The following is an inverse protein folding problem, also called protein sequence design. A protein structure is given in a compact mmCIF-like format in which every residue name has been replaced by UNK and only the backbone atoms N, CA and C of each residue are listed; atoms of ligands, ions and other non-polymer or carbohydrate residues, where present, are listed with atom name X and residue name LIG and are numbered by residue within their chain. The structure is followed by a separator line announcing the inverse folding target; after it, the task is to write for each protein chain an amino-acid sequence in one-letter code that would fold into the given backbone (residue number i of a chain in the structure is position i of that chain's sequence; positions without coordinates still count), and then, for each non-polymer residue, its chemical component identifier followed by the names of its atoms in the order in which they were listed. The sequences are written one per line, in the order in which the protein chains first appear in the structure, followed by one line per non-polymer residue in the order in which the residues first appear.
data_IF_718510026750
#
_entry.id   IF_718510026750
#
_cell.length_a   1.000
_cell.length_b   1.000
_cell.length_c   1.000
_cell.angle_alpha   90.00
_cell.angle_beta   90.00
_cell.angle_gamma   90.00
#
_symmetry.space_group_name_H-M   'P 1'
#
loop_
_entity.id
_entity.type
_entity.pdbx_description
1 polymer ?
#
# COMPACT_ATOMS: atom_id res chain seq x y z
N UNK A 1 -7.07 13.65 13.97
CA UNK A 1 -6.53 12.75 12.45
C UNK A 1 -5.58 13.76 11.91
N UNK A 2 -4.47 13.24 11.57
CA UNK A 2 -3.65 14.04 11.16
C UNK A 2 -3.82 14.65 9.80
N UNK A 3 -4.36 13.96 8.72
CA UNK A 3 -4.63 14.12 7.40
C UNK A 3 -5.58 15.14 7.38
N UNK A 4 -6.91 14.71 8.20
CA UNK A 4 -7.85 15.59 8.13
C UNK A 4 -7.94 17.22 8.46
N UNK A 5 -6.77 17.10 9.19
CA UNK A 5 -6.73 18.41 10.31
C UNK A 5 -6.01 18.94 9.21
N UNK A 6 -4.51 18.50 8.27
CA UNK A 6 -3.89 18.60 7.16
C UNK A 6 -4.78 19.86 6.25
N UNK A 7 -5.50 18.81 5.92
CA UNK A 7 -6.34 19.21 5.07
C UNK A 7 -7.43 20.86 5.05
N UNK A 8 -7.72 20.54 6.39
CA UNK A 8 -8.64 21.54 7.25
C UNK A 8 -7.69 22.95 7.32
N UNK A 9 -6.57 22.43 7.67
CA UNK A 9 -5.65 23.87 8.17
C UNK A 9 -5.02 24.54 6.88
N UNK A 10 -4.81 23.87 5.61
CA UNK A 10 -4.63 24.64 4.41
C UNK A 10 -5.95 24.88 3.29
N UNK A 11 -7.12 24.91 4.43
CA UNK A 11 -8.42 24.95 3.24
C UNK A 11 -8.54 24.41 2.26
N UNK A 12 -8.13 23.59 1.26
CA UNK A 12 -8.18 23.05 0.09
C UNK A 12 -9.99 22.51 -0.14
N UNK A 13 -9.97 23.08 -1.04
CA UNK A 13 -11.12 23.18 -2.28
C UNK A 13 -11.19 22.53 -3.62
N UNK A 14 -12.60 22.23 -3.76
CA UNK A 14 -12.34 21.72 -5.28
C UNK A 14 -11.35 20.47 -6.00
N UNK A 15 -10.61 19.83 -5.14
CA UNK A 15 -9.66 18.81 -4.87
C UNK A 15 -10.33 17.84 -5.96
N UNK A 16 -9.34 17.52 -6.87
CA UNK A 16 -9.24 16.22 -7.60
C UNK A 16 -8.26 15.19 -6.60
N UNK A 17 -8.39 13.97 -5.73
CA UNK A 17 -7.96 13.30 -5.28
C UNK A 17 -7.38 12.20 -5.78
N UNK A 18 -6.22 11.91 -5.78
CA UNK A 18 -5.56 10.18 -6.40
C UNK A 18 -4.75 9.93 -5.18
N UNK A 19 -5.27 8.65 -4.73
CA UNK A 19 -4.43 8.00 -3.50
C UNK A 19 -3.99 6.73 -4.11
N UNK A 20 -2.78 6.39 -3.45
CA UNK A 20 -2.04 4.60 -3.71
C UNK A 20 -2.01 4.29 -2.61
N UNK A 21 -2.09 2.84 -2.52
CA UNK A 21 -1.12 2.25 -1.52
C UNK A 21 -1.95 2.98 0.14
N UNK A 22 -1.44 2.99 0.74
CA UNK A 22 -1.79 3.79 1.92
C UNK A 22 -2.43 5.35 1.79
N UNK A 23 -1.89 5.69 0.93
CA UNK A 23 -2.45 7.26 0.43
C UNK A 23 -3.78 7.09 -0.17
N UNK A 24 -4.24 5.93 -0.43
CA UNK A 24 -6.20 5.23 -0.89
C UNK A 24 -6.40 5.26 0.96
N UNK A 25 -6.12 4.19 1.62
CA UNK A 25 -6.50 3.73 2.51
C UNK A 25 -7.03 4.41 3.58
N UNK A 26 -5.98 5.90 3.91
CA UNK A 26 -6.57 7.01 4.74
C UNK A 26 -6.80 8.47 3.66
N UNK A 27 -6.56 8.36 2.57
CA UNK A 27 -7.59 9.43 1.84
C UNK A 27 -8.45 9.54 1.48
N UNK A 28 -9.38 8.34 1.17
CA UNK A 28 -11.00 7.79 1.02
C UNK A 28 -11.46 8.17 2.01
N UNK A 29 -10.89 7.74 3.26
CA UNK A 29 -11.51 7.83 4.93
C UNK A 29 -11.44 9.93 5.51
N UNK A 30 -11.08 10.31 4.55
CA UNK A 30 -11.12 12.05 4.46
C UNK A 30 -11.60 12.58 3.72
N UNK A 31 -11.79 11.77 1.86
CA UNK A 31 -13.06 12.30 1.40
C UNK A 31 -14.21 11.67 2.06
N UNK A 32 -14.44 10.88 2.26
CA UNK A 32 -16.12 10.48 3.03
C UNK A 32 -16.07 11.32 4.03
N UNK A 33 -15.14 11.66 5.14
CA UNK A 33 -15.44 12.89 6.47
C UNK A 33 -15.42 14.56 5.69
N UNK A 34 -14.96 14.47 4.68
CA UNK A 34 -14.93 16.02 4.42
C UNK A 34 -15.39 16.07 2.44
N UNK A 35 -16.27 16.00 2.61
CA UNK A 35 -16.61 15.53 1.00
C UNK A 35 -16.95 16.64 -0.12
N UNK A 36 -17.35 17.93 0.41
CA UNK A 36 -17.54 19.13 0.04
C UNK A 36 -16.24 19.52 -0.84
N UNK A 37 -15.09 19.37 -0.18
CA UNK A 37 -13.90 19.66 -0.50
C UNK A 37 -13.34 18.75 -1.94
N UNK A 38 -13.77 17.55 -2.33
CA UNK A 38 -13.82 17.08 -3.35
C UNK A 38 -14.50 17.09 -4.07
N UNK A 39 -14.07 17.21 -5.69
CA UNK A 39 -15.28 17.30 -6.62
C UNK A 39 -15.20 16.03 -7.99
N UNK A 40 -13.55 15.39 -7.47
CA UNK A 40 -13.39 13.78 -8.20
C UNK A 40 -12.22 12.85 -7.68
N UNK A 41 -12.21 11.97 -7.51
CA UNK A 41 -12.15 10.82 -7.27
C UNK A 41 -11.07 10.05 -7.52
N UNK A 42 -9.61 9.60 -7.73
CA UNK A 42 -9.55 8.99 -8.72
C UNK A 42 -8.22 8.02 -7.56
N UNK A 43 -8.41 6.74 -7.49
CA UNK A 43 -7.56 5.86 -6.62
C UNK A 43 -6.81 4.60 -7.50
N UNK A 44 -5.36 4.38 -7.22
CA UNK A 44 -4.69 3.09 -7.59
C UNK A 44 -4.13 2.36 -6.88
N UNK A 45 -3.81 0.62 -7.23
CA UNK A 45 -3.56 0.07 -6.36
C UNK A 45 -3.81 0.30 -5.08
N UNK A 46 -4.76 0.11 -4.54
CA UNK A 46 -5.35 0.82 -3.33
C UNK A 46 -6.54 0.31 -3.09
N UNK A 47 -7.46 0.44 -1.90
CA UNK A 47 -8.81 -0.23 -1.38
C UNK A 47 -8.97 0.77 -0.27
N UNK A 48 -9.62 -0.07 0.47
CA UNK A 48 -10.81 0.99 1.28
C UNK A 48 -11.27 -0.84 2.18
N UNK A 49 -10.14 -1.46 2.53
CA UNK A 49 -10.50 -2.89 3.13
C UNK A 49 -11.72 -2.74 4.33
N UNK A 50 -12.49 -4.23 4.32
CA UNK A 50 -13.56 -4.19 5.29
C UNK A 50 -14.17 -5.70 5.76
N UNK A 51 -13.58 -5.96 6.77
CA UNK A 51 -13.46 -7.77 6.52
C UNK A 51 -14.40 -7.79 7.98
N UNK A 52 -15.36 -7.34 7.95
CA UNK A 52 -15.98 -7.70 9.72
C UNK A 52 -16.51 -8.85 10.09
N UNK A 53 -16.71 -10.13 8.82
CA UNK A 53 -17.12 -11.47 8.56
C UNK A 53 -15.94 -12.49 8.57
N UNK A 54 -14.34 -11.70 8.79
CA UNK A 54 -13.55 -12.69 8.16
C UNK A 54 -13.50 -14.09 8.84
N UNK A 55 -13.45 -15.58 8.66
CA UNK A 55 -13.15 -16.46 9.31
C UNK A 55 -12.73 -16.53 10.88
N UNK A 56 -13.23 -17.06 11.55
CA UNK A 56 -12.38 -16.90 12.55
C UNK A 56 -11.34 -17.74 12.39
N UNK A 57 -11.19 -19.36 11.86
CA UNK A 57 -10.09 -19.85 11.43
C UNK A 57 -8.94 -19.08 10.97
N UNK A 58 -9.09 -17.59 9.94
CA UNK A 58 -8.19 -16.89 9.58
C UNK A 58 -7.72 -15.82 10.94
N UNK A 59 -8.55 -15.39 11.54
CA UNK A 59 -8.61 -14.35 12.21
C UNK A 59 -7.62 -15.07 13.40
N UNK A 60 -7.81 -16.82 14.08
CA UNK A 60 -6.73 -17.26 14.96
C UNK A 60 -5.25 -17.52 13.83
N UNK A 61 -4.85 -17.74 13.11
CA UNK A 61 -3.96 -17.96 11.78
C UNK A 61 -3.31 -16.56 11.83
N UNK A 62 -3.45 -15.77 11.93
CA UNK A 62 -3.22 -14.19 11.67
C UNK A 62 -2.66 -14.06 13.13
N UNK A 63 -3.37 -14.02 14.00
CA UNK A 63 -3.04 -13.51 15.11
C UNK A 63 -1.83 -14.60 16.05
N UNK A 64 -2.15 -15.47 16.04
CA UNK A 64 -0.95 -16.79 16.30
C UNK A 64 0.38 -16.75 15.43
N UNK A 65 0.04 -16.41 14.32
CA UNK A 65 1.44 -16.44 13.20
C UNK A 65 2.13 -15.38 13.67
N UNK A 66 1.59 -13.99 13.93
CA UNK A 66 2.07 -12.60 14.70
C UNK A 66 2.41 -12.32 15.73
N UNK A 67 1.98 -13.48 16.78
CA UNK A 67 2.43 -13.59 17.98
C UNK A 67 3.62 -14.19 18.36
N UNK A 68 3.57 -15.34 17.34
CA UNK A 68 4.74 -16.24 17.04
C UNK A 68 6.40 -15.71 16.93
N UNK A 69 7.46 -16.66 17.95
CA UNK A 69 9.03 -15.93 17.08
C UNK A 69 9.52 -16.59 16.13
N UNK A 70 8.69 -16.72 14.73
CA UNK A 70 8.53 -16.90 13.63
C UNK A 70 9.57 -15.89 13.01
N UNK A 71 10.43 -15.70 12.86
CA UNK A 71 11.66 -14.62 12.03
C UNK A 71 11.77 -15.05 10.53
N UNK A 72 11.01 -13.75 10.11
CA UNK A 72 10.60 -14.15 8.23
C UNK A 72 12.10 -13.46 8.00
N UNK A 73 12.43 -13.90 6.53
CA UNK A 73 13.55 -13.37 5.89
C UNK A 73 12.88 -12.28 4.85
N UNK A 74 13.72 -10.95 4.30
CA UNK A 74 13.15 -10.54 3.26
C UNK A 74 12.78 -11.59 1.96
N UNK A 75 13.56 -12.03 1.77
CA UNK A 75 12.76 -13.48 0.36
C UNK A 75 11.95 -14.23 1.18
N UNK A 76 11.39 -14.54 1.87
CA UNK A 76 10.64 -15.36 2.49
C UNK A 76 9.03 -14.63 2.71
N UNK A 77 9.31 -13.55 3.23
CA UNK A 77 8.25 -12.45 3.21
C UNK A 77 7.69 -12.36 1.64
N UNK A 78 8.69 -11.99 0.82
CA UNK A 78 8.31 -11.53 -0.95
C UNK A 78 7.79 -12.76 -1.71
N UNK A 79 7.91 -13.97 -1.44
CA UNK A 79 7.22 -15.36 -1.71
C UNK A 79 6.17 -15.31 -1.04
N UNK A 80 6.05 -15.16 0.27
CA UNK A 80 4.32 -15.13 0.42
C UNK A 80 3.72 -14.14 0.17
N UNK A 81 4.22 -12.94 0.08
CA UNK A 81 3.41 -11.72 -0.79
C UNK A 81 2.94 -12.05 -2.15
N UNK A 82 4.07 -12.52 -2.99
CA UNK A 82 3.82 -12.52 -4.49
C UNK A 82 2.41 -13.68 -5.02
N UNK A 83 2.14 -13.94 -3.67
CA UNK A 83 0.79 -15.18 -3.70
C UNK A 83 -0.45 -14.36 -3.07
N UNK A 84 -0.48 -13.16 -2.78
CA UNK A 84 -1.54 -12.36 -2.65
C UNK A 84 -3.30 -12.80 -3.22
N UNK A 85 -2.61 -12.51 -4.48
CA UNK A 85 -4.11 -12.90 -5.66
C UNK A 85 -4.49 -14.39 -5.69
N UNK A 86 -4.16 -15.68 -5.66
CA UNK A 86 -3.96 -16.60 -5.53
C UNK A 86 -4.24 -17.52 -4.03
N UNK A 87 -4.70 -16.71 -3.20
CA UNK A 87 -5.78 -17.36 -2.04
C UNK A 87 -6.45 -17.27 -1.50
N UNK A 88 -6.94 -18.02 -0.62
CA UNK A 88 -8.31 -17.98 -0.29
C UNK A 88 -8.75 -16.56 0.80
N UNK A 89 -8.05 -15.94 1.54
CA UNK A 89 -7.89 -15.06 2.13
C UNK A 89 -6.75 -13.90 2.00
N UNK A 90 -6.32 -12.65 2.18
CA UNK A 90 -5.41 -11.80 1.94
C UNK A 90 -4.93 -12.05 3.00
N UNK A 91 -5.65 -12.29 3.63
CA UNK A 91 -4.76 -11.54 5.43
C UNK A 91 -3.70 -13.03 5.66
N UNK A 92 -3.91 -14.19 5.21
CA UNK A 92 -3.37 -15.31 5.62
C UNK A 92 -1.76 -14.90 4.49
N UNK A 93 -1.36 -14.38 3.80
CA UNK A 93 -0.50 -13.83 2.96
C UNK A 93 0.18 -12.43 3.49
N UNK A 94 -0.79 -11.81 3.91
CA UNK A 94 -0.39 -10.41 4.39
C UNK A 94 -0.02 -10.43 5.54
N UNK A 95 -0.29 -11.24 6.48
CA UNK A 95 0.37 -11.16 7.22
C UNK A 95 2.00 -11.23 8.03
N UNK A 96 2.47 -12.06 6.49
CA UNK A 96 4.11 -12.12 6.28
C UNK A 96 4.74 -10.53 6.21
N UNK A 97 4.44 -9.71 5.53
CA UNK A 97 4.34 -8.72 5.11
C UNK A 97 4.53 -7.69 6.61
N UNK A 98 3.53 -7.88 7.29
CA UNK A 98 2.68 -7.51 8.68
C UNK A 98 4.45 -7.70 9.71
N UNK A 99 4.60 -9.23 9.73
CA UNK A 99 5.81 -9.91 10.89
C UNK A 99 7.16 -8.85 10.00
N UNK A 100 7.50 -9.54 9.02
CA UNK A 100 8.48 -9.03 8.41
C UNK A 100 9.21 -7.77 8.73
N UNK A 101 7.52 -6.49 8.72
CA UNK A 101 7.82 -5.06 8.83
C UNK A 101 8.29 -4.97 10.29
N UNK A 102 7.35 -5.44 11.20
CA UNK A 102 7.46 -5.49 12.50
C UNK A 102 8.19 -5.74 12.67
N UNK A 103 9.13 -6.99 13.00
CA UNK A 103 10.20 -7.42 13.54
C UNK A 103 11.87 -7.30 13.10
N UNK A 104 11.49 -5.88 11.70
CA UNK A 104 12.97 -5.84 11.16
C UNK A 104 13.16 -4.14 11.60
N UNK A 105 14.01 -4.28 12.65
CA UNK A 105 14.52 -2.57 13.20
C UNK A 105 15.43 -1.78 12.96
N UNK A 106 15.64 -2.57 11.76
CA UNK A 106 16.61 -1.75 10.12
C UNK A 106 15.95 -2.42 9.56
N UNK A 107 14.60 -1.75 8.78
CA UNK A 107 13.71 -2.46 7.60
C UNK A 107 14.42 -1.72 6.58
N UNK A 108 14.77 -2.36 5.59
CA UNK A 108 15.42 -2.01 4.38
C UNK A 108 14.81 -1.71 3.33
N UNK A 109 14.36 -0.85 3.65
CA UNK A 109 13.32 0.41 3.06
C UNK A 109 13.76 1.27 1.49
N UNK A 110 14.86 1.27 1.61
CA UNK A 110 15.86 1.41 -0.07
C UNK A 110 15.49 0.05 -0.82
N UNK A 111 16.17 -1.19 -0.32
CA UNK A 111 16.06 -2.48 -0.96
C UNK A 111 14.38 -2.38 -1.38
N UNK A 112 13.51 -2.47 -0.77
CA UNK A 112 11.83 -2.59 -1.06
C UNK A 112 11.71 -2.10 -2.18
N UNK A 113 12.21 -0.53 -1.86
CA UNK A 113 11.61 0.17 -2.76
C UNK A 113 12.05 -0.48 -4.23
N UNK A 114 14.00 -0.14 -4.17
CA UNK A 114 14.22 -0.60 -5.30
C UNK A 114 14.02 -1.85 -5.91
N UNK A 115 13.56 -2.91 -5.32
CA UNK A 115 13.35 -5.01 -6.01
C UNK A 115 11.52 -4.57 -6.35
N UNK A 116 10.94 -3.21 -6.12
CA UNK A 116 9.66 -3.09 -6.89
C UNK A 116 10.05 -2.21 -7.71
N UNK A 117 10.42 -1.06 -8.32
CA UNK A 117 10.79 -0.09 -8.83
C UNK A 117 11.71 -0.37 -9.89
N UNK A 118 12.69 -0.89 -9.49
CA UNK A 118 14.30 -1.35 -10.36
C UNK A 118 14.36 -2.37 -10.89
N UNK A 119 15.14 -3.05 -12.24
CA UNK A 119 15.11 -4.07 -12.90
C UNK A 119 16.14 -5.04 -12.06
N UNK A 120 17.35 -4.13 -11.64
CA UNK A 120 18.51 -4.59 -11.18
C UNK A 120 18.63 -6.28 -10.61
N UNK A 121 17.70 -5.94 -9.11
CA UNK A 121 17.55 -7.04 -8.16
C UNK A 121 16.59 -8.28 -9.15
N UNK A 122 15.77 -8.17 -9.53
CA UNK A 122 14.95 -9.27 -10.64
C UNK A 122 15.82 -9.48 -11.27
N UNK A 123 17.00 -9.51 -11.79
CA UNK A 123 17.88 -10.20 -12.38
C UNK A 123 18.80 -11.10 -12.26
N UNK A 124 19.21 -10.51 -10.46
CA UNK A 124 20.53 -11.30 -9.38
C UNK A 124 19.73 -10.96 -7.99
N UNK A 125 18.92 -12.38 -7.45
CA UNK A 125 18.81 -12.18 -6.10
C UNK A 125 20.24 -12.11 -5.16
N UNK A 126 20.92 -12.19 -5.85
CA UNK A 126 22.69 -12.50 -4.96
C UNK A 126 22.83 -11.25 -4.63
N UNK A 127 22.76 -10.10 -5.65
CA UNK A 127 22.77 -8.48 -4.96
C UNK A 127 22.10 -8.14 -3.86
N UNK A 128 20.84 -8.84 -4.09
CA UNK A 128 19.81 -8.35 -2.77
C UNK A 128 20.24 -9.36 -1.60
N UNK A 129 20.62 -10.23 -1.49
CA UNK A 129 21.10 -11.03 -0.41
C UNK A 129 22.60 -9.85 0.47
N UNK A 130 23.62 -9.97 -0.45
CA UNK A 130 24.69 -9.00 -0.54
C UNK A 130 24.15 -7.80 0.49
N UNK A 131 23.56 -6.75 -0.46
CA UNK A 131 23.18 -5.64 0.32
C UNK A 131 22.20 -6.10 1.83
N UNK A 132 20.97 -7.11 1.66
CA UNK A 132 20.91 -7.48 3.09
C UNK A 132 21.60 -7.47 4.50
N UNK A 133 22.59 -8.50 4.09
CA UNK A 133 23.57 -8.87 4.69
C UNK A 133 24.18 -7.41 5.26
N UNK A 134 24.71 -6.86 4.37
CA UNK A 134 25.34 -5.28 4.58
C UNK A 134 24.48 -4.66 5.07
N UNK A 135 23.10 -4.59 5.45
CA UNK A 135 22.34 -3.95 6.23
C UNK A 135 22.07 -4.38 7.22
N UNK A 136 22.06 -5.76 7.50
CA UNK A 136 21.76 -6.18 9.04
C UNK A 136 22.37 -5.76 9.85
N UNK A 137 23.95 -5.55 9.57
CA UNK A 137 25.25 -4.79 10.46
C UNK A 137 25.56 -3.67 10.50
N UNK A 138 24.74 -2.71 9.41
CA UNK A 138 24.47 -1.92 9.63
C UNK A 138 25.88 -1.17 8.94
N UNK A 139 26.03 -1.66 7.66
CA UNK A 139 26.88 -1.29 6.26
C UNK A 139 26.19 -1.15 5.07
N UNK A 140 25.30 -1.20 5.23
CA UNK A 140 24.30 -0.71 3.89
C UNK A 140 24.78 0.13 2.54
N UNK A 141 25.28 0.72 3.25
CA UNK A 141 25.68 2.38 2.67
C UNK A 141 27.93 1.97 1.58
N UNK A 142 28.15 0.95 2.18
CA UNK A 142 28.75 0.90 1.44
C UNK A 142 28.70 -0.72 0.37
N UNK A 143 27.58 -0.92 0.23
CA UNK A 143 27.29 -1.81 -0.87
C UNK A 143 27.09 -1.64 -2.32
N UNK A 144 27.79 -2.34 -2.77
CA UNK A 144 28.08 -1.83 -4.24
C UNK A 144 26.55 -1.84 -5.42
N UNK A 145 26.12 -2.13 -4.54
CA UNK A 145 24.48 -2.13 -5.06
C UNK A 145 23.64 -0.81 -4.39
N UNK A 146 24.50 -0.49 -3.74
CA UNK A 146 23.07 0.70 -2.70
C UNK A 146 23.35 1.57 -4.43
N UNK A 147 21.85 2.01 -4.23
CA UNK A 147 21.50 3.09 -5.78
C UNK A 147 21.02 4.08 -5.17
N UNK A 148 21.12 5.26 -6.18
CA UNK A 148 19.97 6.31 -5.93
C UNK A 148 18.78 6.18 -5.26
N UNK A 149 18.03 5.34 -5.92
CA UNK A 149 16.66 4.99 -5.55
C UNK A 149 16.93 4.64 -4.37
N UNK A 150 17.51 3.82 -3.49
CA UNK A 150 17.83 3.20 -2.59
C UNK A 150 17.83 4.22 -1.64
N UNK A 151 19.26 5.20 -1.80
CA UNK A 151 19.75 6.35 -0.86
C UNK A 151 18.84 7.47 -0.96
N UNK A 152 17.62 7.53 -2.13
CA UNK A 152 16.54 8.46 -1.72
C UNK A 152 15.45 8.18 -0.86
N UNK A 153 15.10 6.53 -0.95
CA UNK A 153 13.83 6.05 0.26
C UNK A 153 14.53 6.15 1.15
N UNK A 154 16.11 5.90 1.83
CA UNK A 154 16.47 5.73 2.94
C UNK A 154 16.61 6.99 3.53
N UNK A 155 16.92 8.12 2.68
CA UNK A 155 17.20 9.81 3.31
C UNK A 155 16.31 10.30 4.03
N UNK A 156 14.94 10.09 4.59
CA UNK A 156 14.13 10.21 5.56
C UNK A 156 14.51 9.68 6.84
N UNK A 157 15.53 8.04 7.17
CA UNK A 157 16.03 7.79 8.49
C UNK A 157 16.99 7.78 8.32
N UNK A 158 17.75 8.65 8.79
CA UNK A 158 19.05 8.80 9.57
C UNK A 158 19.80 8.05 10.14
N UNK A 159 18.55 6.95 11.15
CA UNK A 159 19.04 5.88 11.91
C UNK A 159 17.93 4.97 11.69
N UNK A 160 17.96 3.44 12.41
CA UNK A 160 16.94 2.88 12.28
C UNK A 160 16.03 3.61 13.22
N UNK A 161 15.79 4.06 14.14
CA UNK A 161 14.96 4.99 15.09
C UNK A 161 13.97 5.62 14.83
N UNK A 162 14.35 5.92 13.41
CA UNK A 162 13.20 6.90 12.74
C UNK A 162 11.80 5.97 11.46
N UNK A 163 12.46 4.52 11.47
CA UNK A 163 11.65 3.85 11.02
C UNK A 163 10.19 3.22 11.79
N UNK A 164 10.21 3.78 12.65
CA UNK A 164 9.29 3.35 13.54
C UNK A 164 7.83 2.89 12.54
N UNK A 165 7.42 4.23 11.86
CA UNK A 165 6.01 4.22 10.83
C UNK A 165 6.31 3.31 10.20
N UNK A 166 7.15 3.38 9.10
CA UNK A 166 6.99 2.15 8.01
C UNK A 166 6.87 0.76 8.76
N UNK A 167 7.82 0.21 9.76
CA UNK A 167 7.68 -0.81 10.42
C UNK A 167 6.02 -1.09 11.09
N UNK A 168 5.67 -0.27 11.88
CA UNK A 168 3.77 -0.67 12.50
C UNK A 168 3.07 -0.28 10.98
N UNK A 169 3.34 0.75 10.04
CA UNK A 169 1.96 1.14 9.26
C UNK A 169 1.47 -0.36 8.52
N UNK A 170 2.37 -1.18 8.24
CA UNK A 170 1.48 -2.64 7.87
C UNK A 170 0.41 -3.04 8.83
N UNK A 171 0.49 -3.30 9.68
CA UNK A 171 0.08 -3.83 10.90
C UNK A 171 -1.35 -3.25 11.25
N UNK A 172 -1.54 -1.93 10.64
CA UNK A 172 -2.80 -1.15 10.62
C UNK A 172 -3.60 -1.20 9.46
N UNK A 173 -3.23 -1.93 8.42
CA UNK A 173 -4.23 -2.51 7.44
C UNK A 173 -5.04 -3.91 7.88
N UNK A 174 -6.63 -3.42 7.89
CA UNK A 174 -8.07 -4.06 8.49
C UNK A 174 -8.31 -5.29 7.57
N UNK A 175 -7.07 -6.42 7.44
CA UNK A 175 -7.41 -7.57 7.09
C UNK A 175 -8.06 -8.55 8.12
N UNK A 176 -8.25 -8.11 8.76
CA UNK A 176 -8.99 -8.62 10.17
C UNK A 176 -10.15 -7.56 10.84
N UNK A 177 -11.17 -7.89 11.30
CA UNK A 177 -11.71 -7.45 12.69
C UNK A 177 -10.65 -6.33 13.63
N UNK A 178 -10.80 -4.91 12.88
CA UNK A 178 -9.80 -4.15 14.21
C UNK A 178 -10.74 -3.22 14.65
N UNK A 179 -10.22 -2.27 15.46
CA UNK A 179 -10.93 -0.96 15.80
C UNK A 179 -10.82 -0.16 14.89
N UNK A 180 -10.88 0.37 13.20
CA UNK A 180 -10.84 0.78 12.17
C UNK A 180 -12.67 -0.16 11.60
N UNK A 181 -13.08 -0.43 12.18
CA UNK A 181 -14.01 -1.43 11.32
C UNK A 181 -15.35 -0.34 10.96
N UNK A 182 -15.84 0.35 12.65
CA UNK A 182 -16.80 1.18 12.44
C UNK A 182 -16.64 2.38 11.29
N UNK A 183 -14.70 2.74 11.64
CA UNK A 183 -14.46 3.67 10.54
C UNK A 183 -14.32 3.72 9.09
N UNK A 184 -14.41 2.12 8.57
CA UNK A 184 -14.05 2.18 7.35
C UNK A 184 -15.73 1.53 6.73
N UNK A 185 -16.63 1.41 7.79
CA UNK A 185 -18.20 1.30 7.54
C UNK A 185 -18.56 2.40 7.04
N UNK A 186 -18.56 3.48 7.99
CA UNK A 186 -18.70 5.04 7.77
C UNK A 186 -18.30 5.56 6.18
N UNK A 187 -17.03 4.99 6.23
CA UNK A 187 -16.65 5.51 4.83
C UNK A 187 -17.69 5.24 3.63
N UNK A 188 -17.41 3.32 3.70
CA UNK A 188 -17.88 2.84 3.03
C UNK A 188 -19.11 3.10 2.58
N UNK A 189 -20.41 3.51 3.42
CA UNK A 189 -21.67 3.56 3.47
C UNK A 189 -21.96 5.28 2.50
N UNK A 190 -20.93 5.52 2.51
CA UNK A 190 -20.59 7.07 2.21
C UNK A 190 -20.55 7.26 0.53
N UNK A 191 -19.33 6.34 -0.01
CA UNK A 191 -19.42 5.79 -1.11
C UNK A 191 -20.14 5.15 -2.04
N UNK A 192 -20.69 4.27 -1.33
CA UNK A 192 -22.08 3.32 -1.92
C UNK A 192 -23.20 4.67 -1.96
N UNK A 193 -23.29 5.38 -1.83
CA UNK A 193 -24.78 6.08 -2.10
C UNK A 193 -24.01 7.65 -2.89
N UNK A 194 -22.40 7.73 -3.24
CA UNK A 194 -22.13 8.81 -3.23
C UNK A 194 -21.89 9.13 -5.15
N UNK A 195 -22.40 10.02 -5.76
CA UNK A 195 -22.50 10.64 -7.14
C UNK A 195 -21.03 10.79 -7.50
N UNK A 196 -20.18 11.46 -6.76
CA UNK A 196 -18.76 12.42 -7.20
C UNK A 196 -18.02 11.65 -8.24
N UNK A 197 -17.45 11.89 -9.49
CA UNK A 197 -16.55 11.01 -10.18
C UNK A 197 -15.59 10.43 -9.38
N UNK A 198 -15.98 8.82 -10.10
CA UNK A 198 -14.87 8.42 -9.27
C UNK A 198 -14.20 7.28 -10.07
N UNK A 199 -12.43 7.16 -10.69
CA UNK A 199 -11.53 6.57 -11.24
C UNK A 199 -10.90 5.48 -10.51
N UNK A 200 -11.00 3.84 -10.89
CA UNK A 200 -10.52 3.53 -10.24
C UNK A 200 -9.26 3.15 -11.03
N UNK A 201 -8.02 3.41 -10.57
CA UNK A 201 -6.49 2.70 -12.05
C UNK A 201 -5.59 1.92 -11.30
N UNK A 202 -6.32 1.17 -11.48
CA UNK A 202 -5.08 -0.43 -11.13
C UNK A 202 -4.03 -0.96 -12.35
N UNK A 203 -3.02 -1.31 -11.64
CA UNK A 203 -1.74 -1.68 -12.76
C UNK A 203 -2.43 -3.11 -13.36
N UNK A 204 -3.22 -3.80 -13.35
CA UNK A 204 -3.69 -5.29 -13.73
C UNK A 204 -2.18 -6.07 -13.29
N UNK A 205 -1.47 -5.99 -13.05
CA UNK A 205 -0.20 -6.73 -12.48
C UNK A 205 0.82 -6.20 -11.18
N UNK A 206 -0.11 -5.96 -10.49
CA UNK A 206 0.01 -6.00 -8.86
C UNK A 206 -0.58 -7.11 -7.94
N UNK A 207 -0.11 -8.23 -7.40
CA UNK A 207 -0.56 -9.38 -6.72
C UNK A 207 -1.40 -8.79 -5.52
N UNK A 208 -0.68 -7.59 -4.99
CA UNK A 208 -0.87 -7.00 -3.72
C UNK A 208 -2.07 -6.52 -3.40
N UNK A 209 -2.65 -6.10 -4.54
CA UNK A 209 -3.85 -5.21 -4.84
C UNK A 209 -4.74 -5.21 -5.73
N UNK A 210 -4.14 -6.34 -6.97
CA UNK A 210 -5.48 -7.01 -8.52
C UNK A 210 -6.73 -6.89 -7.65
N UNK A 211 -6.60 -8.17 -6.21
CA UNK A 211 -8.11 -8.38 -5.49
C UNK A 211 -8.61 -7.29 -5.40
N UNK A 212 -8.35 -6.17 -4.83
CA UNK A 212 -8.53 -5.12 -4.64
C UNK A 212 -9.93 -4.64 -5.20
N UNK A 213 -9.31 -4.17 -7.00
CA UNK A 213 -10.41 -3.50 -7.48
C UNK A 213 -11.52 -3.80 -7.68
N UNK A 214 -11.57 -5.08 -7.31
CA UNK A 214 -13.27 -5.61 -7.69
C UNK A 214 -13.88 -5.19 -6.44
N UNK A 215 -13.38 -5.24 -5.12
CA UNK A 215 -14.39 -4.61 -3.72
C UNK A 215 -14.31 -3.29 -4.14
N UNK A 216 -13.50 -2.09 -4.65
CA UNK A 216 -13.54 -1.00 -5.15
C UNK A 216 -14.59 -0.99 -5.64
N UNK A 217 -14.76 -1.56 -6.89
CA UNK A 217 -16.30 -1.25 -7.90
C UNK A 217 -17.24 -1.77 -7.18
N UNK A 218 -17.10 -2.48 -6.41
CA UNK A 218 -18.17 -3.40 -5.79
C UNK A 218 -19.31 -2.01 -4.42
N UNK A 219 -17.62 -1.77 -4.00
CA UNK A 219 -18.10 -0.60 -2.84
C UNK A 219 -18.91 0.80 -3.06
N UNK A 220 -18.13 1.37 -4.52
CA UNK A 220 -18.75 2.37 -5.16
C UNK A 220 -19.39 2.12 -6.49
N UNK A 221 -20.55 1.75 -6.67
CA UNK A 221 -20.89 1.61 -7.64
C UNK A 221 -21.21 2.63 -8.95
N UNK A 222 -20.87 4.09 -8.48
CA UNK A 222 -20.50 4.86 -10.10
C UNK A 222 -18.77 4.61 -10.20
N UNK A 223 -17.94 3.89 -9.44
CA UNK A 223 -16.54 3.75 -9.83
C UNK A 223 -16.46 3.41 -10.89
N UNK A 224 -15.80 4.04 -12.20
CA UNK A 224 -15.12 3.10 -13.68
C UNK A 224 -13.89 2.82 -13.33
N UNK A 225 -13.56 1.59 -14.14
CA UNK A 225 -12.24 0.88 -13.91
C UNK A 225 -11.40 1.64 -14.95
N UNK A 226 -10.47 2.21 -15.20
CA UNK A 226 -9.62 2.51 -15.85
C UNK A 226 -8.59 1.67 -16.72
N UNK A 227 -8.00 1.69 -17.96
CA UNK A 227 -7.06 0.44 -18.51
C UNK A 227 -5.91 0.12 -17.91
N UNK A 228 -5.63 -0.99 -17.81
CA UNK A 228 -4.41 -1.45 -16.75
C UNK A 228 -3.34 -1.26 -17.58
N UNK A 229 -2.59 -0.35 -17.14
CA UNK A 229 -1.48 -0.03 -17.95
C UNK A 229 0.03 -0.85 -17.22
N UNK A 230 0.04 -2.11 -16.20
CA UNK A 230 0.93 -2.14 -15.96
C UNK A 230 1.89 -1.27 -14.91
N UNK A 231 3.14 -2.01 -14.49
CA UNK A 231 3.90 -1.30 -13.59
C UNK A 231 4.18 -1.55 -12.23
N UNK A 232 3.48 -2.90 -11.66
CA UNK A 232 3.48 -3.13 -10.54
C UNK A 232 2.65 -2.07 -9.60
N UNK A 233 3.51 -2.81 -8.30
CA UNK A 233 2.53 -1.95 -6.90
C UNK A 233 3.01 -0.45 -6.91
N UNK A 234 4.06 0.09 -7.59
CA UNK A 234 4.56 1.27 -7.74
C UNK A 234 4.56 1.77 -9.10
N UNK A 235 3.13 1.83 -9.83
CA UNK A 235 3.60 2.00 -11.21
C UNK A 235 3.35 3.72 -11.12
N UNK A 236 3.35 4.41 -10.26
CA UNK A 236 3.74 5.96 -10.72
C UNK A 236 5.06 6.00 -10.89
N UNK A 237 5.85 5.23 -11.04
CA UNK A 237 7.52 5.22 -10.89
C UNK A 237 7.77 4.63 -11.80
N UNK A 238 7.21 3.59 -13.02
CA UNK A 238 7.27 3.20 -13.65
C UNK A 238 6.40 3.04 -15.43
N UNK A 239 5.64 3.42 -14.78
CA UNK A 239 4.43 4.42 -15.97
C UNK A 239 3.88 5.70 -15.66
N UNK A 240 4.88 6.84 -14.95
CA UNK A 240 4.48 7.96 -14.62
C UNK A 240 3.91 8.90 -15.67
N UNK A 241 3.76 8.58 -16.95
CA UNK A 241 3.62 9.06 -18.36
C UNK A 241 1.81 8.67 -18.54
N UNK A 242 1.75 7.28 -18.70
CA UNK A 242 0.47 6.19 -18.78
C UNK A 242 -0.47 7.11 -17.52
N UNK A 243 -0.32 6.90 -16.76
CA UNK A 243 -0.66 7.39 -15.43
C UNK A 243 -1.66 9.05 -15.58
N UNK A 244 0.06 9.77 -15.49
CA UNK A 244 -0.59 11.24 -16.02
C UNK A 244 -1.45 11.61 -16.50
N UNK A 245 -1.36 10.46 -17.69
CA UNK A 245 -2.80 11.00 -19.16
C UNK A 245 -4.01 10.37 -18.68
N UNK A 246 -3.78 9.25 -17.88
CA UNK A 246 -5.35 9.05 -17.26
C UNK A 246 -5.49 10.35 -16.77
N UNK A 247 -5.29 10.11 -15.51
CA UNK A 247 -5.65 11.32 -14.11
C UNK A 247 -6.05 12.68 -15.07
N UNK A 248 -4.87 13.21 -15.71
CA UNK A 248 -5.51 14.48 -16.86
C UNK A 248 -6.49 14.04 -17.57
N UNK A 249 -6.64 12.96 -18.39
CA UNK A 249 -8.70 12.78 -19.23
C UNK A 249 -9.18 12.70 -18.11
N UNK A 250 -9.36 12.07 -16.88
CA UNK A 250 -10.12 12.54 -15.77
C UNK A 250 -10.42 13.45 -15.37
N UNK A 251 -9.28 14.28 -15.04
CA UNK A 251 -9.87 15.68 -14.56
C UNK A 251 -10.74 16.95 -15.97
N UNK A 252 -10.31 16.25 -16.91
CA UNK A 252 -10.92 16.99 -17.70
C UNK A 252 -12.12 16.75 -18.45
N UNK A 253 -12.30 15.94 -18.23
CA UNK A 253 -13.91 15.30 -18.62
C UNK A 253 -15.20 14.90 -17.40
#
# INVERSE_FOLDING_TARGET
DWMGEWLKKNDFQNLTFFGQDWGGLIGLRMVAADPDRFIKIAMGNTGLPYNPNAPQEVIDEVNEFRASNKKISFFGMTKEVSKMDKNKHMATKFMYWQKFTWDSKNLPIGLINSFQMESQFRKSPVKAYIHILLQKIGLEKISPFYTDLMKAYEAPFPNPSYKMGPRAMPSQVPMIPDQSLDAQRKAREFFKTSEKPFLAVFAGNDPVTNGAERDVLRMAPNAKSAPHIGGGHFFQWTKAEPLSKILIDFIKG
#
